data_IF_463686524673
#
_entry.id   IF_463686524673
#
_cell.length_a   1.000
_cell.length_b   1.000
_cell.length_c   1.000
_cell.angle_alpha   90.00
_cell.angle_beta   90.00
_cell.angle_gamma   90.00
#
_symmetry.space_group_name_H-M   'P 1'
#
loop_
_entity.id
_entity.type
_entity.pdbx_description
1 polymer ?
#
# COMPACT_ATOMS: atom_id res chain seq x y z
N UNK A 1 7.72 -19.25 3.46
CA UNK A 1 6.15 -18.37 3.96
C UNK A 1 5.80 -17.75 2.70
N UNK A 2 4.35 -18.15 2.28
CA UNK A 2 3.67 -17.94 1.26
C UNK A 2 3.57 -15.80 0.80
N UNK A 3 4.38 -15.38 1.30
CA UNK A 3 4.46 -13.85 1.41
C UNK A 3 5.92 -13.45 0.89
N UNK A 4 5.80 -12.52 0.15
CA UNK A 4 7.38 -12.24 -0.48
C UNK A 4 7.82 -10.62 0.80
N UNK A 5 8.78 -10.96 1.14
CA UNK A 5 8.94 -10.34 2.32
C UNK A 5 9.19 -8.53 1.95
N UNK A 6 9.03 -8.12 0.90
CA UNK A 6 9.17 -6.82 -0.05
C UNK A 6 8.07 -5.83 0.63
N UNK A 7 7.01 -6.53 0.78
CA UNK A 7 5.89 -5.77 1.25
C UNK A 7 5.97 -5.15 2.63
N UNK A 8 6.19 -6.39 3.81
CA UNK A 8 6.51 -6.24 4.44
C UNK A 8 7.88 -4.98 5.17
N UNK A 9 8.80 -5.01 4.49
CA UNK A 9 9.83 -3.92 4.54
C UNK A 9 9.24 -3.07 4.39
N UNK A 10 8.31 -3.01 3.27
CA UNK A 10 7.59 -1.50 2.83
C UNK A 10 7.08 -0.80 4.05
N UNK A 11 6.06 -1.51 4.58
CA UNK A 11 5.10 -1.24 5.50
C UNK A 11 6.24 -0.71 6.76
N UNK A 12 7.00 -1.55 7.31
CA UNK A 12 7.72 -1.28 8.27
C UNK A 12 8.21 0.08 8.10
N UNK A 13 9.01 0.33 7.02
CA UNK A 13 9.98 1.47 6.67
C UNK A 13 8.69 2.66 6.83
N UNK A 14 7.78 2.26 6.07
CA UNK A 14 7.04 3.62 6.27
C UNK A 14 6.32 3.59 7.87
N UNK A 15 6.15 3.16 8.49
CA UNK A 15 5.49 3.12 10.23
C UNK A 15 6.94 3.85 10.95
N UNK A 16 8.02 3.72 10.62
CA UNK A 16 9.22 4.72 11.04
C UNK A 16 9.31 6.48 10.60
N UNK A 17 8.78 6.06 9.80
CA UNK A 17 8.52 7.90 8.97
C UNK A 17 7.74 8.47 9.76
N UNK A 18 6.69 7.68 9.53
CA UNK A 18 4.86 8.09 9.90
C UNK A 18 5.40 8.59 11.56
N UNK A 19 5.85 7.25 12.56
CA UNK A 19 5.71 7.79 13.46
C UNK A 19 6.74 8.35 13.88
N UNK A 20 7.72 8.78 13.21
CA UNK A 20 9.13 9.69 13.98
C UNK A 20 8.55 11.59 13.15
N UNK A 21 7.46 11.21 12.71
CA UNK A 21 6.77 12.23 12.03
C UNK A 21 5.66 12.77 12.78
N UNK A 22 5.23 11.97 14.16
CA UNK A 22 4.05 12.21 14.47
C UNK A 22 2.92 12.08 13.90
N UNK A 23 2.63 11.52 13.02
CA UNK A 23 1.12 11.98 11.95
C UNK A 23 0.50 10.99 11.84
N UNK A 24 -0.54 10.66 11.68
CA UNK A 24 -1.93 10.07 11.69
C UNK A 24 -1.73 8.49 10.99
N UNK A 25 -2.31 7.36 11.40
CA UNK A 25 -1.73 6.36 10.86
C UNK A 25 -3.06 5.96 10.09
N UNK A 26 -3.31 6.59 8.72
CA UNK A 26 -4.32 6.46 7.64
C UNK A 26 -2.98 6.25 6.34
N UNK A 27 -3.69 5.02 5.57
CA UNK A 27 -2.79 4.93 4.26
C UNK A 27 -3.56 4.76 3.13
N UNK A 28 -3.23 4.74 2.11
CA UNK A 28 -3.85 4.40 0.68
C UNK A 28 -2.92 3.62 -0.09
N UNK A 29 -2.92 2.60 -0.74
CA UNK A 29 -2.21 1.42 -1.70
C UNK A 29 -2.87 1.58 -3.11
N UNK A 30 -2.17 1.52 -4.03
CA UNK A 30 -2.07 2.20 -5.24
C UNK A 30 -1.61 0.32 -6.22
N UNK A 31 -2.30 -0.59 -6.20
CA UNK A 31 -1.81 -1.97 -6.69
C UNK A 31 -1.80 -2.36 -8.35
N UNK A 32 -1.17 -2.93 -8.52
CA UNK A 32 -0.17 -3.67 -9.56
C UNK A 32 -2.05 -4.69 -10.26
N UNK A 33 -2.21 -4.79 -11.93
CA UNK A 33 -2.66 -5.69 -12.50
C UNK A 33 -2.82 -7.02 -11.64
N UNK A 34 -4.17 -7.67 -11.88
CA UNK A 34 -4.56 -9.01 -10.96
C UNK A 34 -3.94 -9.95 -11.27
N UNK A 35 -2.93 -10.01 -12.95
CA UNK A 35 -2.00 -10.66 -13.35
C UNK A 35 -1.18 -11.39 -12.98
N UNK A 36 -0.50 -9.84 -11.85
CA UNK A 36 0.84 -9.84 -11.27
C UNK A 36 1.21 -10.38 -10.40
N UNK A 37 1.13 -11.51 -10.02
CA UNK A 37 1.21 -12.44 -8.85
C UNK A 37 2.16 -11.89 -7.93
N UNK A 38 3.31 -11.86 -8.82
CA UNK A 38 4.54 -11.30 -7.23
C UNK A 38 4.09 -9.69 -6.81
N UNK A 39 3.56 -9.12 -7.86
CA UNK A 39 3.12 -7.73 -7.00
C UNK A 39 2.01 -7.92 -6.11
N UNK A 40 0.96 -8.95 -6.25
CA UNK A 40 -0.19 -9.16 -5.43
C UNK A 40 0.26 -9.60 -4.26
N UNK A 41 1.69 -10.39 -3.93
CA UNK A 41 1.95 -10.68 -2.90
C UNK A 41 2.78 -9.81 -2.10
N UNK A 42 2.96 -8.86 -2.48
CA UNK A 42 4.00 -7.65 -2.28
C UNK A 42 2.32 -6.97 -1.22
N UNK A 43 1.61 -7.10 -1.97
CA UNK A 43 0.66 -5.95 -1.46
C UNK A 43 -0.54 -7.05 -0.23
N UNK A 44 -0.36 -8.30 -0.41
CA UNK A 44 -0.52 -8.86 0.87
C UNK A 44 0.13 -8.93 1.82
N UNK A 45 1.46 -8.62 1.67
CA UNK A 45 2.53 -8.66 2.89
C UNK A 45 2.37 -7.10 3.49
N UNK A 46 2.80 -5.88 2.70
CA UNK A 46 1.89 -4.96 2.97
C UNK A 46 0.89 -4.53 3.92
N UNK A 47 -0.01 -5.22 3.25
CA UNK A 47 -1.63 -5.03 3.78
C UNK A 47 -1.42 -5.85 5.44
N UNK A 48 -1.00 -6.58 5.22
CA UNK A 48 -1.01 -7.34 6.72
C UNK A 48 -0.29 -6.71 7.64
N UNK A 49 0.75 -6.15 7.28
CA UNK A 49 2.11 -5.25 8.01
C UNK A 49 1.26 -4.17 8.23
N UNK A 50 0.86 -3.43 7.51
CA UNK A 50 0.06 -2.07 8.26
C UNK A 50 -0.88 -2.58 8.88
N UNK A 51 -2.07 -3.41 8.91
CA UNK A 51 -2.93 -3.96 9.97
C UNK A 51 -2.44 -4.39 11.44
N UNK A 52 -1.19 -4.96 11.54
CA UNK A 52 -0.56 -5.36 12.53
C UNK A 52 -0.19 -4.13 13.24
N UNK A 53 0.62 -2.86 12.43
CA UNK A 53 0.65 -1.49 13.23
C UNK A 53 -0.14 -0.69 13.43
N UNK A 54 -1.57 -1.07 13.55
CA UNK A 54 -2.53 -0.26 13.68
C UNK A 54 -2.98 0.76 12.44
N UNK A 55 -2.78 0.66 11.27
CA UNK A 55 -3.02 1.61 10.22
C UNK A 55 -4.90 1.19 10.00
N UNK A 56 -5.27 2.73 9.49
CA UNK A 56 -6.30 2.55 8.42
C UNK A 56 -6.30 2.59 7.34
N UNK A 57 -6.49 1.85 6.59
CA UNK A 57 -6.55 1.49 4.92
C UNK A 57 -7.80 2.78 4.59
N UNK A 58 -7.17 3.44 4.07
CA UNK A 58 -8.53 4.49 3.66
C UNK A 58 -8.80 4.13 2.29
N UNK A 59 -8.27 3.77 1.16
CA UNK A 59 -8.58 3.14 -0.18
C UNK A 59 -7.52 2.47 -0.21
N UNK A 60 -7.76 1.23 -1.61
CA UNK A 60 -7.08 0.34 -1.98
C UNK A 60 -7.82 0.40 -3.27
N UNK A 61 -6.99 1.01 -4.47
CA UNK A 61 -7.31 0.55 -5.66
C UNK A 61 -6.05 0.34 -6.76
N UNK A 62 -6.58 -0.22 -8.14
CA UNK A 62 -5.33 -0.93 -8.74
C UNK A 62 -5.06 0.32 -9.77
N UNK A 63 -3.87 0.52 -10.40
CA UNK A 63 -3.07 1.40 -11.09
C UNK A 63 -3.18 0.62 -12.04
N UNK A 64 -3.32 -0.90 -12.45
CA UNK A 64 -2.93 -1.71 -13.27
C UNK A 64 -1.96 -1.78 -14.07
N UNK A 65 -0.57 -0.98 -13.21
CA UNK A 65 0.64 -1.22 -13.73
C UNK A 65 0.85 0.03 -14.38
N UNK A 66 0.09 0.42 -15.22
CA UNK A 66 -0.15 1.92 -15.94
C UNK A 66 0.27 3.26 -15.39
N UNK A 67 1.23 4.01 -15.47
CA UNK A 67 1.49 4.72 -14.49
C UNK A 67 0.41 6.11 -14.78
N UNK A 68 -0.14 6.62 -15.84
CA UNK A 68 -1.12 7.11 -16.25
C UNK A 68 -2.59 6.94 -15.61
N UNK A 69 -2.46 5.91 -15.38
CA UNK A 69 -3.82 4.92 -14.21
C UNK A 69 -3.48 4.97 -12.67
N UNK A 70 -2.61 4.92 -12.24
CA UNK A 70 -2.04 5.10 -11.20
C UNK A 70 -1.90 6.52 -10.67
N UNK A 71 -1.91 7.46 -11.77
CA UNK A 71 -2.04 9.00 -11.24
C UNK A 71 -3.10 9.08 -11.16
N UNK A 72 -4.30 8.75 -12.03
CA UNK A 72 -5.68 9.08 -12.03
C UNK A 72 -6.89 8.97 -10.61
N UNK A 73 -6.19 6.99 -10.32
CA UNK A 73 -6.37 6.61 -9.26
C UNK A 73 -6.00 7.38 -7.68
N UNK A 74 -4.66 8.29 -7.65
CA UNK A 74 -4.23 9.06 -6.67
C UNK A 74 -5.32 10.16 -6.78
N UNK A 75 -5.47 10.73 -7.82
CA UNK A 75 -6.63 11.74 -8.15
C UNK A 75 -7.85 11.48 -7.02
N UNK A 76 -8.82 9.99 -7.64
CA UNK A 76 -9.57 9.55 -7.16
C UNK A 76 -9.61 9.84 -5.24
N UNK A 77 -8.40 9.22 -4.86
CA UNK A 77 -8.31 8.86 -3.56
C UNK A 77 -8.45 10.56 -3.09
N UNK A 78 -7.31 11.30 -3.64
CA UNK A 78 -6.94 12.48 -2.67
C UNK A 78 -8.76 13.67 -2.98
N UNK A 79 -9.75 13.44 -3.94
CA UNK A 79 -10.59 14.28 -4.03
C UNK A 79 -11.48 13.47 -3.33
N UNK A 80 -11.79 12.04 -2.51
CA UNK A 80 -12.99 11.54 -1.55
C UNK A 80 -13.07 12.39 -0.56
#
# INVERSE_FOLDING_TARGET
GLNSPFGEIAAAHMDELITAAGKDKKVASITCEASAVYAARRNQGFEAKISELGYEVVATLSGNSRQEEGYKVMQDILTT
#
